data_IF_208886163669
#
_entry.id   IF_208886163669
#
_cell.length_a   1.000
_cell.length_b   1.000
_cell.length_c   1.000
_cell.angle_alpha   90.00
_cell.angle_beta   90.00
_cell.angle_gamma   90.00
#
_symmetry.space_group_name_H-M   'P 1'
#
loop_
_entity.id
_entity.type
_entity.pdbx_description
1 polymer ?
#
# COMPACT_ATOMS: atom_id res chain seq x y z
N UNK A 1 12.14 20.65 -8.87
CA UNK A 1 11.01 19.88 -8.85
C UNK A 1 10.76 19.42 -6.85
N UNK A 2 9.77 18.85 -6.73
CA UNK A 2 9.66 17.94 -5.55
C UNK A 2 9.73 16.73 -5.89
N UNK A 3 10.83 15.92 -5.75
CA UNK A 3 11.37 14.93 -5.99
C UNK A 3 9.94 14.00 -5.01
N UNK A 4 9.31 13.33 -5.76
CA UNK A 4 7.77 12.64 -5.40
C UNK A 4 8.12 11.30 -4.68
N UNK A 5 8.22 10.62 -3.47
CA UNK A 5 8.70 9.47 -2.68
C UNK A 5 7.58 8.29 -3.03
N UNK A 6 7.36 7.07 -3.00
CA UNK A 6 6.19 6.33 -3.14
C UNK A 6 5.74 6.16 -1.88
N UNK A 7 6.32 6.42 -0.94
CA UNK A 7 5.75 6.55 0.34
C UNK A 7 4.45 7.20 0.09
N UNK A 8 4.69 8.44 -0.18
CA UNK A 8 3.15 9.72 -0.12
C UNK A 8 2.00 9.21 -1.22
N UNK A 9 2.48 8.32 -2.20
CA UNK A 9 1.59 7.70 -3.56
C UNK A 9 1.10 6.34 -2.41
N UNK A 10 1.83 6.02 -2.05
CA UNK A 10 1.36 4.28 -1.08
C UNK A 10 0.25 5.49 -0.13
N UNK A 11 0.42 6.29 0.84
CA UNK A 11 -0.51 6.82 1.81
C UNK A 11 -1.77 7.08 1.35
N UNK A 12 -1.34 7.93 -0.02
CA UNK A 12 -2.95 8.76 -0.61
C UNK A 12 -3.37 7.46 -1.57
N UNK A 13 -2.76 6.28 -2.09
CA UNK A 13 -3.95 5.18 -2.49
C UNK A 13 -4.35 4.47 -1.50
N UNK A 14 -3.97 4.50 -0.35
CA UNK A 14 -4.39 3.78 0.89
C UNK A 14 -5.64 4.58 1.50
N UNK A 15 -5.64 5.70 1.98
CA UNK A 15 -7.08 6.86 2.14
C UNK A 15 -7.83 6.47 1.13
N UNK A 16 -7.63 6.62 0.03
CA UNK A 16 -8.63 6.30 -0.92
C UNK A 16 -8.98 5.46 -0.86
N UNK A 17 -8.53 4.35 -1.19
CA UNK A 17 -9.43 2.38 -1.14
C UNK A 17 -10.06 2.87 0.47
N UNK A 18 -9.60 3.00 1.57
CA UNK A 18 -10.12 3.30 3.20
C UNK A 18 -11.14 4.48 3.04
N UNK A 19 -11.02 5.64 2.71
CA UNK A 19 -11.95 6.72 3.08
C UNK A 19 -12.94 7.19 1.45
N UNK A 20 -12.62 6.07 0.87
CA UNK A 20 -13.43 6.27 -0.48
C UNK A 20 -13.56 7.92 -0.96
N UNK A 21 -14.20 7.30 -2.27
CA UNK A 21 -14.15 8.82 -3.10
C UNK A 21 -14.08 10.58 -2.70
N UNK A 22 -15.10 10.22 -2.04
CA UNK A 22 -15.82 11.57 -1.11
C UNK A 22 -15.37 11.99 -0.16
N UNK A 23 -14.07 11.65 0.16
CA UNK A 23 -13.14 12.09 1.21
C UNK A 23 -11.93 13.01 0.93
N UNK A 24 -12.21 14.36 0.76
CA UNK A 24 -11.50 15.19 0.94
C UNK A 24 -9.91 15.31 1.72
N UNK A 25 -8.76 14.88 1.76
CA UNK A 25 -7.74 14.99 2.65
C UNK A 25 -6.29 16.23 1.55
N UNK A 26 -5.42 16.44 2.85
CA UNK A 26 -4.09 17.06 2.30
C UNK A 26 -3.06 16.29 2.98
N UNK A 27 -2.44 15.51 2.09
CA UNK A 27 -1.26 15.14 2.67
C UNK A 27 -0.37 16.18 2.70
N UNK A 28 0.75 16.84 4.22
CA UNK A 28 1.25 17.81 4.49
C UNK A 28 2.98 16.86 4.57
N UNK A 29 3.78 17.26 3.35
CA UNK A 29 4.75 16.76 2.88
C UNK A 29 6.10 17.11 3.44
N UNK A 30 6.13 16.73 4.76
CA UNK A 30 7.43 17.17 5.74
C UNK A 30 8.94 16.17 5.51
N UNK A 31 9.65 16.51 4.73
CA UNK A 31 10.78 15.53 4.03
C UNK A 31 10.58 14.64 3.75
N UNK A 32 11.15 14.33 2.26
CA UNK A 32 11.31 13.04 1.78
C UNK A 32 12.53 12.24 1.95
N UNK A 33 12.20 11.09 1.86
CA UNK A 33 13.42 10.32 2.37
C UNK A 33 14.01 10.23 0.51
N UNK A 34 15.26 11.03 -0.01
CA UNK A 34 15.75 10.66 -1.51
C UNK A 34 16.82 9.74 -1.35
N UNK A 35 16.49 8.55 -0.58
CA UNK A 35 17.84 7.27 -0.95
C UNK A 35 17.22 6.46 -1.63
N UNK A 36 18.20 6.29 -2.71
CA UNK A 36 17.47 5.63 -3.70
C UNK A 36 17.04 4.45 -3.45
N UNK A 37 17.47 3.08 -2.65
CA UNK A 37 16.71 1.87 -2.26
C UNK A 37 15.83 2.34 -1.66
N UNK A 38 15.93 3.12 -0.53
CA UNK A 38 14.38 3.10 -0.15
C UNK A 38 13.39 3.58 -1.16
N UNK A 39 13.77 4.70 -2.04
CA UNK A 39 12.58 4.36 -3.16
C UNK A 39 12.35 3.52 -3.90
N UNK A 40 12.98 2.49 -4.38
CA UNK A 40 12.98 1.37 -4.58
C UNK A 40 12.12 0.64 -3.82
N UNK A 41 12.44 -0.19 -2.84
CA UNK A 41 11.77 -1.06 -1.86
C UNK A 41 10.38 -0.09 -1.99
N UNK A 42 10.18 1.21 -1.71
CA UNK A 42 8.99 1.63 -1.30
C UNK A 42 8.02 1.93 -2.68
N UNK A 43 8.62 1.93 -3.59
CA UNK A 43 7.95 1.49 -5.32
C UNK A 43 7.39 0.04 -5.00
N UNK A 44 8.47 -1.06 -4.93
CA UNK A 44 7.86 -2.55 -4.88
C UNK A 44 6.80 -2.75 -3.80
N UNK A 45 6.50 -1.95 -2.51
CA UNK A 45 5.99 -2.46 -1.24
C UNK A 45 4.26 -1.70 -2.08
N UNK A 46 4.31 -0.40 -3.10
CA UNK A 46 3.65 -0.28 -3.07
C UNK A 46 2.80 -0.78 -4.55
N UNK A 47 3.31 -1.52 -5.76
CA UNK A 47 2.92 -2.62 -6.65
C UNK A 47 2.25 -3.40 -5.89
N UNK A 48 2.81 -3.80 -4.79
CA UNK A 48 2.36 -5.31 -4.15
C UNK A 48 0.89 -4.96 -3.22
N UNK A 49 0.82 -3.89 -2.94
CA UNK A 49 -0.34 -3.20 -2.18
C UNK A 49 -1.48 -2.70 -3.09
N UNK A 50 -1.31 -2.46 -4.50
CA UNK A 50 -1.92 -2.21 -5.74
C UNK A 50 -2.90 -4.01 -5.92
N UNK A 51 -1.52 -4.76 -6.26
CA UNK A 51 -2.09 -6.30 -6.36
C UNK A 51 -3.17 -6.70 -5.53
N UNK A 52 -3.11 -6.32 -4.65
CA UNK A 52 -3.59 -6.81 -3.49
C UNK A 52 -4.94 -6.36 -3.15
N UNK A 53 -5.37 -4.53 -3.46
CA UNK A 53 -6.19 -3.84 -3.05
C UNK A 53 -7.01 -3.49 -4.27
N UNK A 54 -6.46 -3.71 -5.21
CA UNK A 54 -7.16 -3.34 -6.87
C UNK A 54 -8.40 -4.13 -6.86
N UNK A 55 -8.45 -4.89 -6.68
CA UNK A 55 -9.53 -6.41 -6.93
C UNK A 55 -10.77 -5.90 -5.62
N UNK A 56 -10.50 -4.60 -5.27
CA UNK A 56 -11.59 -4.41 -4.29
C UNK A 56 -11.98 -2.90 -4.59
N UNK A 57 -13.53 -2.47 -4.23
CA UNK A 57 -13.86 -1.09 -4.49
C UNK A 57 -13.37 -0.55 -3.49
N UNK A 58 -13.19 1.28 -3.72
CA UNK A 58 -13.03 2.19 -3.17
C UNK A 58 -13.87 2.19 -2.21
N UNK A 59 -14.06 2.13 -1.04
CA UNK A 59 -14.82 2.56 0.56
C UNK A 59 -14.94 1.66 0.64
N UNK A 60 -15.67 0.35 0.36
CA UNK A 60 -15.91 -1.19 0.42
C UNK A 60 -14.96 -2.04 2.09
N UNK A 61 -14.70 -1.08 3.08
CA UNK A 61 -13.67 -1.84 3.87
C UNK A 61 -14.08 -2.97 4.19
N UNK A 62 -15.46 -3.71 4.54
CA UNK A 62 -15.55 -4.68 4.57
C UNK A 62 -15.14 -6.01 3.60
N UNK A 63 -14.98 -5.69 2.52
CA UNK A 63 -14.41 -6.49 1.17
C UNK A 63 -13.29 -6.76 1.42
N UNK A 64 -12.83 -5.54 1.15
CA UNK A 64 -11.36 -5.19 1.49
C UNK A 64 -10.60 -6.19 2.67
N UNK A 65 -10.97 -6.18 4.00
CA UNK A 65 -10.93 -6.72 5.25
C UNK A 65 -11.02 -7.78 5.10
N UNK A 66 -12.25 -8.58 4.41
CA UNK A 66 -12.20 -9.75 4.52
C UNK A 66 -11.57 -10.62 3.14
N UNK A 67 -10.98 -9.50 2.26
CA UNK A 67 -9.84 -9.89 0.86
C UNK A 67 -8.64 -10.04 2.08
N UNK A 68 -8.34 -9.18 2.67
CA UNK A 68 -7.08 -9.59 3.20
C UNK A 68 -6.79 -10.59 4.30
N UNK A 69 -7.96 -10.86 5.36
CA UNK A 69 -8.05 -12.35 5.99
C UNK A 69 -7.58 -13.22 5.04
N UNK A 70 -8.18 -13.67 3.61
CA UNK A 70 -7.74 -14.69 2.77
C UNK A 70 -6.81 -14.58 2.20
N UNK A 71 -5.86 -13.49 1.94
CA UNK A 71 -4.88 -12.98 1.20
C UNK A 71 -3.51 -13.22 1.48
N UNK A 72 -3.83 -12.30 2.82
CA UNK A 72 -2.12 -12.00 3.25
C UNK A 72 -1.80 -12.30 4.75
N UNK A 73 -0.68 -12.52 4.69
CA UNK A 73 -0.29 -13.66 5.62
C UNK A 73 -0.55 -13.09 7.46
N UNK A 74 -0.28 -11.79 7.41
CA UNK A 74 -0.58 -10.94 8.63
C UNK A 74 -1.83 -11.31 9.40
N UNK A 75 -2.27 -11.35 8.82
CA UNK A 75 -4.33 -11.75 8.88
C UNK A 75 -4.82 -13.35 8.91
N UNK A 76 -3.73 -14.04 8.75
CA UNK A 76 -3.99 -15.67 8.82
C UNK A 76 -3.94 -15.97 7.03
N UNK A 77 -4.38 -15.80 6.21
CA UNK A 77 -3.70 -15.31 4.82
C UNK A 77 -3.30 -16.36 4.43
N UNK A 78 -3.14 -17.38 2.83
CA UNK A 78 -2.08 -18.07 2.66
C UNK A 78 -1.64 -17.94 1.64
N UNK A 79 -2.09 -16.65 0.72
CA UNK A 79 -1.45 -16.93 -0.69
C UNK A 79 0.27 -15.98 -0.73
N UNK A 80 0.41 -15.40 0.63
CA UNK A 80 2.27 -15.48 0.69
C UNK A 80 2.69 -16.00 1.68
N UNK A 81 3.57 -16.49 1.93
CA UNK A 81 4.68 -16.87 3.35
C UNK A 81 5.40 -15.20 3.56
N UNK A 82 5.49 -15.11 4.87
CA UNK A 82 6.66 -14.23 5.64
C UNK A 82 7.36 -14.11 4.82
N UNK A 83 8.00 -15.41 4.69
CA UNK A 83 9.50 -15.66 3.86
C UNK A 83 9.52 -15.45 2.55
N UNK A 84 8.42 -15.21 2.16
CA UNK A 84 8.69 -14.96 0.59
C UNK A 84 8.61 -13.35 0.60
N UNK A 85 7.72 -12.86 1.63
CA UNK A 85 7.23 -11.40 1.27
C UNK A 85 8.66 -11.21 1.75
N UNK A 86 9.85 -11.62 2.73
CA UNK A 86 11.31 -11.02 2.88
C UNK A 86 11.88 -10.87 1.68
N UNK A 87 11.77 -12.11 0.86
CA UNK A 87 12.72 -12.39 -0.07
C UNK A 87 12.28 -11.68 -1.52
N UNK A 88 10.83 -11.05 -1.82
CA UNK A 88 10.16 -9.94 -3.02
C UNK A 88 10.73 -8.78 -1.85
N UNK A 89 10.75 -8.31 -0.83
CA UNK A 89 10.93 -6.59 -0.07
C UNK A 89 12.25 -6.67 -0.19
N UNK A 90 13.40 -7.59 0.00
CA UNK A 90 14.65 -7.12 -0.14
C UNK A 90 15.32 -6.75 1.28
#
# INVERSE_FOLDING_TARGET
MPQVNHSTESVEYLLRKILGPSFEWIIVRSAENLNEQNVARERKSLELTRQINDAFEDGDHDAIYKGLMNSHPAYGGTLTTIDELRRILG
#
